data_IF_514156764696
#
_entry.id   IF_514156764696
#
_cell.length_a   1.000
_cell.length_b   1.000
_cell.length_c   1.000
_cell.angle_alpha   90.00
_cell.angle_beta   90.00
_cell.angle_gamma   90.00
#
_symmetry.space_group_name_H-M   'P 1'
#
loop_
_entity.id
_entity.type
_entity.pdbx_description
1 polymer ?
#
# COMPACT_ATOMS: atom_id res chain seq x y z
N UNK A 1 25.70 -1.84 17.62
CA UNK A 1 24.10 -2.91 18.05
C UNK A 1 24.54 -3.71 16.79
N UNK A 2 25.18 -4.88 17.75
CA UNK A 2 25.45 -5.79 16.35
C UNK A 2 24.49 -6.53 15.51
N UNK A 3 24.29 -6.89 14.55
CA UNK A 3 23.06 -7.34 13.73
C UNK A 3 22.96 -9.16 13.57
N UNK A 4 23.54 -9.84 15.08
CA UNK A 4 23.93 -11.05 15.16
C UNK A 4 23.22 -11.81 16.15
N UNK A 5 21.32 -11.24 15.98
CA UNK A 5 20.70 -12.62 16.50
C UNK A 5 20.91 -13.62 15.36
N UNK A 6 21.02 -15.00 16.08
CA UNK A 6 21.19 -16.17 15.50
C UNK A 6 19.24 -16.37 15.31
N UNK A 7 18.82 -16.37 13.51
CA UNK A 7 17.73 -16.79 13.57
C UNK A 7 17.57 -18.44 13.81
N UNK A 8 17.64 -18.82 15.09
CA UNK A 8 17.55 -20.07 15.59
C UNK A 8 16.64 -21.15 14.10
N UNK A 9 17.52 -21.64 13.65
CA UNK A 9 16.99 -22.30 12.52
C UNK A 9 15.97 -22.88 12.21
N UNK A 10 14.54 -22.11 11.97
CA UNK A 10 13.44 -22.53 11.94
C UNK A 10 12.72 -24.28 11.64
N UNK A 11 13.84 -24.33 10.71
CA UNK A 11 13.94 -25.65 9.94
C UNK A 11 14.16 -26.59 11.31
N UNK A 12 15.00 -26.36 12.20
CA UNK A 12 15.14 -27.56 13.11
C UNK A 12 13.59 -28.12 13.92
N UNK A 13 12.63 -27.33 13.74
CA UNK A 13 11.29 -27.01 14.52
C UNK A 13 9.88 -27.18 13.30
N UNK A 14 10.49 -28.18 12.18
CA UNK A 14 9.34 -28.17 10.71
C UNK A 14 9.40 -26.74 10.29
N UNK A 15 9.75 -25.64 10.65
CA UNK A 15 9.15 -24.45 10.01
C UNK A 15 10.05 -24.07 9.21
N UNK A 16 9.42 -23.70 7.79
CA UNK A 16 10.23 -23.09 6.55
C UNK A 16 10.25 -21.28 6.72
N UNK A 17 11.04 -20.68 6.07
CA UNK A 17 10.94 -19.52 6.08
C UNK A 17 10.33 -19.14 4.71
N UNK A 18 9.51 -18.02 4.42
CA UNK A 18 8.61 -18.40 2.74
C UNK A 18 9.43 -16.76 2.11
N UNK A 19 10.47 -17.50 1.69
CA UNK A 19 11.96 -17.24 0.86
C UNK A 19 11.75 -16.87 -0.37
N UNK A 20 10.67 -17.80 -1.09
CA UNK A 20 10.72 -18.03 -2.66
C UNK A 20 11.65 -19.05 -3.11
N UNK A 21 12.33 -20.11 -1.69
CA UNK A 21 12.95 -20.82 -3.03
C UNK A 21 12.69 -22.69 -3.52
N UNK A 22 12.89 -22.85 -4.27
CA UNK A 22 12.34 -23.99 -4.55
C UNK A 22 13.25 -25.31 -3.50
N UNK A 23 11.62 -26.11 -3.19
CA UNK A 23 12.18 -27.96 -2.97
C UNK A 23 11.50 -28.49 -4.03
N UNK A 24 12.29 -29.88 -3.61
CA UNK A 24 12.06 -31.32 -4.05
C UNK A 24 10.63 -31.42 -2.98
N UNK A 25 9.61 -32.06 -4.23
CA UNK A 25 8.42 -32.56 -3.25
C UNK A 25 8.59 -34.20 -2.58
N UNK A 26 9.39 -34.85 -3.32
CA UNK A 26 9.77 -36.06 -2.21
C UNK A 26 10.51 -35.74 -1.29
N UNK A 27 11.26 -35.13 -0.86
CA UNK A 27 11.59 -34.33 0.30
C UNK A 27 10.63 -33.83 1.41
N UNK A 28 9.81 -33.07 0.86
CA UNK A 28 8.46 -32.76 1.98
C UNK A 28 7.22 -32.65 1.09
N UNK A 29 6.98 -33.91 0.75
CA UNK A 29 5.46 -34.22 0.47
C UNK A 29 4.60 -33.69 1.59
N UNK A 30 4.76 -33.44 2.88
CA UNK A 30 3.73 -32.75 3.59
C UNK A 30 3.15 -31.31 3.01
N UNK A 31 4.37 -30.69 2.69
CA UNK A 31 4.64 -29.06 2.57
C UNK A 31 3.90 -29.05 1.10
N UNK A 32 4.17 -29.70 0.25
CA UNK A 32 3.81 -29.83 -0.92
C UNK A 32 1.95 -30.37 -1.36
N UNK A 33 1.41 -30.98 0.04
CA UNK A 33 -0.41 -31.18 0.06
C UNK A 33 -0.76 -29.86 0.29
N UNK A 34 -0.09 -29.20 1.19
CA UNK A 34 -0.69 -28.05 1.39
C UNK A 34 -0.24 -26.62 0.59
N UNK A 35 0.72 -26.25 0.39
CA UNK A 35 1.30 -25.27 -0.84
C UNK A 35 0.92 -25.71 -2.39
N UNK A 36 1.08 -27.12 -2.57
CA UNK A 36 1.28 -27.45 -4.05
C UNK A 36 2.04 -26.48 -5.06
N UNK A 37 1.55 -26.39 -5.99
CA UNK A 37 2.42 -25.65 -7.53
C UNK A 37 1.88 -23.96 -6.97
N UNK A 38 1.20 -23.53 -6.39
CA UNK A 38 0.63 -21.93 -6.14
C UNK A 38 1.55 -20.90 -6.60
N UNK A 39 2.76 -21.10 -6.13
CA UNK A 39 3.59 -20.06 -5.70
C UNK A 39 4.80 -20.88 -7.30
N UNK A 40 4.49 -21.14 -7.82
CA UNK A 40 4.92 -21.99 -9.18
C UNK A 40 5.64 -23.25 -8.95
N UNK A 41 6.21 -23.87 -9.93
CA UNK A 41 6.81 -25.29 -10.17
C UNK A 41 7.97 -25.53 -10.94
N UNK A 42 9.05 -25.87 -10.75
CA UNK A 42 10.01 -25.93 -11.57
C UNK A 42 10.47 -27.43 -12.07
N UNK A 43 10.46 -28.13 -13.37
CA UNK A 43 10.15 -29.67 -13.80
C UNK A 43 9.10 -29.94 -13.38
N UNK A 44 8.58 -30.97 -13.26
CA UNK A 44 7.81 -31.98 -12.39
C UNK A 44 8.00 -32.74 -10.75
N UNK A 45 9.34 -32.24 -10.18
CA UNK A 45 9.62 -32.81 -9.10
C UNK A 45 9.70 -31.33 -7.85
N UNK A 46 9.58 -30.15 -8.66
CA UNK A 46 10.10 -28.97 -7.43
C UNK A 46 8.98 -28.18 -7.44
N UNK A 47 8.97 -27.77 -6.03
CA UNK A 47 7.78 -26.93 -5.77
C UNK A 47 8.51 -25.77 -5.21
N UNK A 48 7.23 -24.48 -5.19
CA UNK A 48 8.14 -22.96 -4.79
C UNK A 48 7.53 -22.83 -3.40
N UNK A 49 7.86 -21.97 -2.40
CA UNK A 49 7.54 -21.48 -1.38
C UNK A 49 6.81 -20.18 -1.84
N UNK A 50 6.10 -19.60 -0.86
CA UNK A 50 5.68 -18.31 -0.90
C UNK A 50 7.04 -17.51 -0.54
N UNK A 51 7.10 -16.02 -1.16
CA UNK A 51 7.91 -15.15 -0.97
C UNK A 51 7.29 -13.87 -0.36
N UNK A 52 7.55 -13.78 0.82
CA UNK A 52 6.83 -12.85 1.83
C UNK A 52 8.07 -11.40 1.92
N UNK A 53 9.50 -11.66 1.56
CA UNK A 53 9.64 -10.54 2.36
C UNK A 53 9.51 -9.43 1.62
N UNK A 54 9.75 -8.49 2.59
CA UNK A 54 9.06 -7.16 2.32
C UNK A 54 7.50 -6.59 2.13
N UNK A 55 6.90 -7.79 2.07
CA UNK A 55 5.35 -8.00 1.60
C UNK A 55 4.51 -7.47 2.93
N UNK A 56 3.26 -7.19 2.63
CA UNK A 56 2.30 -6.67 4.16
C UNK A 56 1.29 -8.06 3.85
N UNK A 57 0.71 -8.99 4.94
CA UNK A 57 -0.17 -9.77 4.55
C UNK A 57 -1.40 -9.10 4.77
N UNK A 58 -2.61 -9.52 3.81
CA UNK A 58 -3.78 -9.14 3.83
C UNK A 58 -4.65 -10.59 3.57
N UNK A 59 -6.09 -10.46 4.29
CA UNK A 59 -6.72 -11.67 3.92
C UNK A 59 -7.40 -11.49 2.68
N UNK A 60 -8.25 -12.29 1.87
CA UNK A 60 -8.79 -12.65 1.05
C UNK A 60 -10.33 -11.97 1.07
N UNK A 61 -10.88 -11.06 0.33
CA UNK A 61 -12.25 -10.75 0.74
C UNK A 61 -13.42 -11.50 0.78
N UNK A 62 -12.89 -12.63 0.17
CA UNK A 62 -14.35 -13.94 0.09
C UNK A 62 -15.58 -13.21 -0.25
N UNK A 63 -16.17 -12.00 -0.91
CA UNK A 63 -17.51 -11.46 -1.11
C UNK A 63 -17.75 -10.54 -0.32
N UNK A 64 -16.67 -10.23 1.08
CA UNK A 64 -17.20 -9.66 2.30
C UNK A 64 -17.39 -7.92 1.33
N UNK A 65 -16.95 -7.89 0.39
CA UNK A 65 -17.35 -6.13 -0.21
C UNK A 65 -16.35 -5.12 0.59
N UNK A 66 -15.33 -5.81 1.37
CA UNK A 66 -14.42 -4.68 2.03
C UNK A 66 -13.21 -4.33 1.52
N UNK A 67 -12.99 -5.07 0.52
CA UNK A 67 -11.63 -5.11 -0.78
C UNK A 67 -11.92 -4.14 -2.07
N UNK A 68 -12.46 -3.35 -1.76
CA UNK A 68 -13.08 -3.10 -3.70
C UNK A 68 -11.97 -3.02 -5.00
N UNK A 69 -11.21 -3.32 -4.37
CA UNK A 69 -9.85 -3.52 -5.56
C UNK A 69 -9.34 -5.17 -5.74
N UNK A 70 -10.17 -5.65 -5.24
CA UNK A 70 -9.86 -7.23 -4.85
C UNK A 70 -9.58 -7.86 -6.76
N UNK A 71 -10.60 -6.98 -7.44
CA UNK A 71 -10.19 -7.72 -9.00
C UNK A 71 -9.03 -7.55 -9.41
N UNK A 72 -8.62 -6.09 -9.05
CA UNK A 72 -7.34 -5.61 -9.64
C UNK A 72 -5.80 -6.20 -9.22
N UNK A 73 -6.10 -7.01 -8.26
CA UNK A 73 -4.62 -7.68 -7.66
C UNK A 73 -4.18 -8.87 -8.78
N UNK A 74 -2.71 -9.24 -8.48
CA UNK A 74 -2.51 -10.06 -9.39
C UNK A 74 -1.97 -10.87 -8.90
N UNK A 75 -2.27 -12.28 -9.35
CA UNK A 75 -2.27 -13.33 -9.09
C UNK A 75 -0.19 -13.81 -8.36
N UNK A 76 -0.65 -15.06 -7.77
CA UNK A 76 0.90 -15.21 -7.17
C UNK A 76 2.03 -15.42 -8.19
N UNK A 77 3.17 -14.86 -7.91
CA UNK A 77 4.13 -14.86 -8.79
C UNK A 77 3.98 -13.94 -10.47
N UNK A 78 2.99 -12.80 -9.94
CA UNK A 78 2.36 -11.61 -11.25
C UNK A 78 1.61 -13.00 -12.15
N UNK A 79 1.10 -13.90 -12.04
CA UNK A 79 0.14 -14.62 -12.68
C UNK A 79 -0.89 -14.00 -13.13
N UNK A 80 -1.23 -12.75 -14.13
CA UNK A 80 -2.24 -12.33 -14.46
C UNK A 80 -3.53 -11.89 -13.21
N UNK A 81 -4.65 -10.98 -13.10
CA UNK A 81 -5.33 -11.09 -12.58
C UNK A 81 -6.40 -12.34 -11.73
N UNK A 82 -6.02 -12.01 -10.34
CA UNK A 82 -6.31 -13.20 -9.41
C UNK A 82 -6.64 -12.19 -8.10
N UNK A 83 -8.05 -12.11 -7.70
CA UNK A 83 -7.98 -12.30 -6.02
C UNK A 83 -8.11 -13.04 -5.27
N UNK A 84 -7.54 -14.18 -5.38
CA UNK A 84 -7.54 -15.40 -4.90
C UNK A 84 -6.32 -15.51 -3.64
N UNK A 85 -6.18 -16.52 -2.86
CA UNK A 85 -4.98 -16.97 -1.81
C UNK A 85 -3.99 -16.63 -2.83
N UNK A 86 -2.36 -15.92 -2.13
CA UNK A 86 -1.53 -15.73 -2.65
C UNK A 86 -1.33 -14.63 -3.71
N UNK A 87 -2.50 -14.14 -3.69
CA UNK A 87 -2.24 -12.69 -4.83
C UNK A 87 -1.81 -11.87 -4.50
N UNK A 88 -1.35 -10.98 -5.18
CA UNK A 88 -0.23 -10.15 -4.73
C UNK A 88 -1.37 -8.49 -4.82
N UNK A 89 -1.33 -7.30 -4.29
CA UNK A 89 -1.34 -5.88 -4.70
C UNK A 89 -0.55 -5.02 -4.40
N UNK A 90 -0.23 -4.36 -5.49
CA UNK A 90 0.88 -3.22 -5.64
C UNK A 90 0.27 -2.45 -4.50
N UNK A 91 1.28 -0.96 -4.36
CA UNK A 91 0.96 0.12 -3.47
C UNK A 91 -0.21 0.57 -3.84
N UNK A 92 -1.23 1.22 -2.81
CA UNK A 92 -2.09 1.89 -3.18
C UNK A 92 -2.31 3.03 -2.56
N UNK A 93 -2.50 4.60 -3.02
CA UNK A 93 -2.32 5.71 -3.04
C UNK A 93 -3.71 6.54 -2.80
N UNK A 94 -4.67 6.59 -1.87
CA UNK A 94 -5.89 7.36 -2.12
C UNK A 94 -5.76 8.91 -2.48
N UNK A 95 -6.36 9.17 -3.55
CA UNK A 95 -6.36 10.61 -3.93
C UNK A 95 -7.51 11.15 -3.13
N UNK A 96 -6.84 12.21 -2.58
CA UNK A 96 -7.37 13.53 -2.14
C UNK A 96 -7.51 14.80 -2.64
N UNK A 97 -8.36 16.20 -2.46
CA UNK A 97 -8.32 17.25 -2.91
C UNK A 97 -8.21 18.07 -1.87
N UNK A 98 -7.45 19.07 -1.47
CA UNK A 98 -6.98 20.04 -0.42
C UNK A 98 -7.64 21.41 -1.46
N UNK A 99 -8.90 21.63 -0.72
CA UNK A 99 -9.01 23.17 -1.00
C UNK A 99 -8.49 24.50 -0.56
N UNK A 100 -8.30 25.04 -1.24
CA UNK A 100 -7.57 26.52 -0.05
C UNK A 100 -8.62 27.55 -0.25
N UNK A 101 -9.62 27.92 0.49
CA UNK A 101 -10.01 29.16 0.66
C UNK A 101 -8.97 30.32 1.52
N UNK A 102 -8.49 31.10 0.49
CA UNK A 102 -7.99 32.39 0.60
C UNK A 102 -9.25 33.22 1.33
N UNK A 103 -9.19 33.94 2.69
CA UNK A 103 -10.22 35.05 2.99
C UNK A 103 -9.62 35.88 2.22
N UNK A 104 -10.58 36.83 1.91
CA UNK A 104 -9.63 38.22 1.26
C UNK A 104 -9.88 39.03 2.19
N UNK A 105 -9.23 39.30 3.35
CA UNK A 105 -9.75 40.36 4.25
C UNK A 105 -9.10 41.45 3.34
N UNK A 106 -10.48 42.44 3.02
CA UNK A 106 -10.61 43.62 2.39
C UNK A 106 -10.29 44.25 3.64
N UNK A 107 -9.33 45.01 3.68
CA UNK A 107 -9.00 46.45 4.55
C UNK A 107 -8.96 47.67 3.91
N UNK A 108 -10.96 48.15 3.83
CA UNK A 108 -11.11 49.59 3.33
C UNK A 108 -10.71 49.98 4.57
N UNK A 109 -10.08 51.28 3.81
CA UNK A 109 -9.18 52.74 4.61
C UNK A 109 -10.62 53.67 4.54
N UNK A 110 -11.48 53.48 5.90
CA UNK A 110 -12.80 54.74 5.62
C UNK A 110 -11.59 55.88 5.99
N UNK A 111 -11.52 56.46 4.66
CA UNK A 111 -11.09 58.08 4.81
C UNK A 111 -11.65 59.07 4.79
N UNK A 112 -13.02 58.80 5.63
CA UNK A 112 -13.96 60.22 5.72
C UNK A 112 -12.99 61.32 6.51
N UNK A 113 -12.59 62.16 5.49
CA UNK A 113 -12.04 63.42 6.00
C UNK A 113 -13.10 64.24 6.15
N UNK A 114 -14.51 64.07 6.92
CA UNK A 114 -15.23 65.24 7.28
C UNK A 114 -14.58 66.84 7.25
N UNK A 115 -15.54 67.69 7.22
CA UNK A 115 -14.76 68.77 6.58
C UNK A 115 -14.76 69.89 7.35
N UNK A 116 -13.46 70.84 7.34
CA UNK A 116 -12.88 72.21 8.12
C UNK A 116 -13.20 73.06 7.18
N UNK A 117 -14.22 73.59 8.01
CA UNK A 117 -14.79 75.34 7.48
C UNK A 117 -13.15 76.11 7.55
N UNK A 118 -13.89 77.21 6.62
CA UNK A 118 -13.72 78.83 6.86
C UNK A 118 -13.37 79.46 5.57
N UNK A 119 -14.26 80.29 5.15
CA UNK A 119 -13.99 81.60 4.64
C UNK A 119 -13.32 82.31 3.87
N UNK A 120 -13.17 82.73 2.62
CA UNK A 120 -13.58 83.91 1.42
C UNK A 120 -12.79 84.62 0.76
N UNK A 121 -13.83 85.33 0.04
CA UNK A 121 -12.92 86.57 -0.83
C UNK A 121 -12.17 86.13 -1.86
N UNK A 122 -12.14 86.71 -3.04
CA UNK A 122 -13.21 87.83 -4.23
C UNK A 122 -12.63 87.71 -5.47
N UNK A 123 -13.66 87.85 -6.12
CA UNK A 123 -13.47 88.02 -7.80
C UNK A 123 -11.98 88.60 -8.37
N UNK A 124 -11.00 88.08 -9.04
CA UNK A 124 -11.48 88.18 -10.38
C UNK A 124 -11.60 87.47 -11.50
#
# INVERSE_FOLDING_TARGET
>A
MNANIPITYPEAYGWMLCDGRYLEIDAYPELFAVIGTLYGKQGDNKFRLPDYRGLFMRGVDAGSGLDPDAAERIGPEGMGKSSGIGSLQCDALQQHQHDYNASNSHFEINRALTPILAWAYSTK
#
